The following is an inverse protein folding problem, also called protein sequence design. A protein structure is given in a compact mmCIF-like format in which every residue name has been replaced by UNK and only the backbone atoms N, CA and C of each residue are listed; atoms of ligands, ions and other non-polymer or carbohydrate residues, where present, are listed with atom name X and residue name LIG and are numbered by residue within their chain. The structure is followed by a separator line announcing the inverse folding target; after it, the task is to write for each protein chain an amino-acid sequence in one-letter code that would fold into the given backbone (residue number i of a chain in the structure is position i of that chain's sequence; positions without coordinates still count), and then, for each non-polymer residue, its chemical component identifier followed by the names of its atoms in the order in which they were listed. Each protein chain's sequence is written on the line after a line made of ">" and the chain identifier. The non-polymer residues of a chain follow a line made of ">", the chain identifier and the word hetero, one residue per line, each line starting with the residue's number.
data_IF_648072477798
#
_entry.id   IF_648072477798
#
_cell.length_a   1.000
_cell.length_b   1.000
_cell.length_c   1.000
_cell.angle_alpha   90.00
_cell.angle_beta   90.00
_cell.angle_gamma   90.00
#
_symmetry.space_group_name_H-M   'P 1'
#
loop_
_entity.id
_entity.type
_entity.pdbx_description
1 polymer ?
#
# COMPACT_ATOMS: atom_id res chain seq x y z
N UNK A 1 6.65 10.81 14.41
CA UNK A 1 7.84 10.01 13.92
C UNK A 1 8.08 10.10 12.60
N UNK A 2 8.68 9.77 11.89
CA UNK A 2 8.85 9.29 10.25
C UNK A 2 8.39 7.64 10.78
N UNK A 3 7.63 7.09 9.69
CA UNK A 3 7.29 5.40 9.81
C UNK A 3 7.61 5.31 8.19
N UNK A 4 8.12 3.60 8.40
CA UNK A 4 7.88 2.82 7.17
C UNK A 4 7.43 1.75 6.93
N UNK A 5 5.86 2.04 7.75
CA UNK A 5 5.22 0.86 7.63
C UNK A 5 4.57 0.66 6.54
N UNK A 6 4.49 -0.56 6.42
CA UNK A 6 4.06 -1.54 5.11
C UNK A 6 4.91 -0.78 3.83
N UNK A 7 5.85 -0.22 4.33
CA UNK A 7 6.93 -0.08 2.92
C UNK A 7 7.82 -0.90 2.79
N UNK A 8 8.02 -1.52 1.39
CA UNK A 8 8.80 -2.26 1.20
C UNK A 8 10.17 -1.86 0.43
N UNK A 9 11.60 -1.79 1.28
CA UNK A 9 12.55 -0.98 0.90
C UNK A 9 13.65 -2.21 0.48
N UNK A 10 14.18 -2.28 -0.69
CA UNK A 10 14.88 -3.20 -1.17
C UNK A 10 16.67 -2.33 -0.96
N UNK A 11 16.97 -3.13 -0.23
CA UNK A 11 18.33 -2.95 0.83
C UNK A 11 19.84 -3.35 -0.52
N UNK A 12 20.75 -2.29 -1.63
CA UNK A 12 21.39 -2.92 -2.44
C UNK A 12 22.56 -2.85 -1.17
N UNK A 13 23.29 -3.60 -1.51
CA UNK A 13 24.73 -3.74 -0.70
C UNK A 13 25.69 -3.98 -1.20
N UNK A 14 27.11 -2.95 -1.70
CA UNK A 14 27.99 -3.13 -2.34
C UNK A 14 29.69 -3.40 -1.89
N UNK A 15 30.23 -3.72 -2.23
CA UNK A 15 31.86 -4.14 -1.80
C UNK A 15 32.66 -3.66 -1.02
N UNK A 16 32.34 -2.76 0.27
CA UNK A 16 33.52 -2.15 0.44
C UNK A 16 33.03 -2.51 2.45
N UNK A 17 34.46 -1.87 3.19
CA UNK A 17 34.52 -2.52 4.27
C UNK A 17 33.15 -1.90 5.07
N UNK A 18 32.78 -0.71 4.70
CA UNK A 18 31.45 -0.55 5.37
C UNK A 18 29.99 -1.30 5.11
N UNK A 19 30.02 -2.83 4.24
CA UNK A 19 28.67 -3.64 4.30
C UNK A 19 28.81 -3.88 5.41
N UNK A 20 29.53 -3.88 6.71
CA UNK A 20 29.32 -4.40 7.92
C UNK A 20 27.84 -3.76 8.69
N UNK A 21 27.64 -2.32 8.30
CA UNK A 21 26.69 -1.16 8.69
C UNK A 21 25.70 -1.07 8.41
N UNK A 22 25.62 -2.67 7.02
CA UNK A 22 23.89 -2.68 6.79
C UNK A 22 23.37 -3.84 7.01
N UNK A 23 24.52 -4.30 7.94
CA UNK A 23 23.05 -5.50 9.19
C UNK A 23 22.41 -4.69 10.31
N UNK A 24 23.34 -2.97 10.81
CA UNK A 24 22.72 -2.86 11.72
C UNK A 24 21.48 -1.89 11.17
N UNK A 25 21.67 -1.34 9.90
CA UNK A 25 20.60 -0.84 8.64
C UNK A 25 19.35 -1.64 8.55
N UNK A 26 19.42 -2.86 8.19
CA UNK A 26 18.72 -4.04 7.98
C UNK A 26 17.08 -3.78 9.30
N UNK A 27 18.18 -3.91 10.58
CA UNK A 27 17.54 -3.95 12.27
C UNK A 27 16.61 -2.99 12.21
N UNK A 28 17.75 -1.64 11.68
CA UNK A 28 16.38 0.03 12.03
C UNK A 28 15.21 0.01 10.95
N UNK A 29 15.90 -0.17 10.08
CA UNK A 29 14.46 0.19 8.77
C UNK A 29 13.23 -1.35 9.62
N UNK A 30 13.83 -1.79 10.18
CA UNK A 30 12.75 -3.05 10.01
C UNK A 30 12.06 -2.61 11.79
N UNK A 31 12.73 -1.69 12.34
CA UNK A 31 12.09 -1.62 13.96
C UNK A 31 11.53 0.12 13.45
N UNK A 32 11.23 0.69 11.72
CA UNK A 32 11.00 2.01 11.53
C UNK A 32 9.39 1.13 10.78
N UNK A 33 9.17 -0.12 10.72
CA UNK A 33 7.82 -0.88 10.60
C UNK A 33 7.94 -1.68 8.76
N UNK A 34 9.61 -1.27 8.08
CA UNK A 34 9.82 -1.77 6.91
C UNK A 34 9.46 -3.43 6.68
N UNK A 35 9.67 -3.59 5.62
CA UNK A 35 9.54 -4.81 4.83
C UNK A 35 10.69 -4.70 4.48
N UNK A 36 11.89 -5.37 4.35
CA UNK A 36 13.53 -5.55 3.76
C UNK A 36 13.82 -6.88 3.14
N UNK A 37 14.23 -6.38 1.81
CA UNK A 37 14.66 -7.73 0.67
C UNK A 37 15.96 -7.15 0.98
N UNK A 38 16.98 -7.78 0.05
CA UNK A 38 18.38 -7.40 0.14
C UNK A 38 18.95 -7.67 -1.10
N UNK A 39 19.57 -7.18 -1.70
CA UNK A 39 20.19 -7.45 -3.19
C UNK A 39 22.07 -7.05 -2.79
N UNK A 40 22.89 -8.68 -2.85
CA UNK A 40 24.22 -8.08 -2.66
C UNK A 40 25.31 -7.98 -4.05
N UNK A 41 25.82 -7.30 -4.09
CA UNK A 41 26.75 -7.53 -5.49
C UNK A 41 27.68 -8.49 -4.85
N UNK A 42 28.78 -9.20 -5.73
CA UNK A 42 29.49 -10.25 -5.58
C UNK A 42 30.99 -9.45 -4.83
N UNK A 43 30.99 -7.94 -4.86
CA UNK A 43 31.96 -7.73 -3.90
C UNK A 43 31.80 -7.55 -2.65
N UNK A 44 30.80 -7.00 -1.86
CA UNK A 44 29.84 -7.26 -1.02
C UNK A 44 30.14 -8.55 -0.03
N UNK A 45 30.15 -9.70 -0.99
CA UNK A 45 30.37 -10.86 -0.31
C UNK A 45 31.23 -11.00 0.58
N UNK A 46 32.17 -10.40 0.03
CA UNK A 46 33.68 -10.45 0.57
C UNK A 46 33.99 -9.66 1.79
N UNK A 47 32.45 -9.16 2.18
CA UNK A 47 32.79 -8.49 3.48
C UNK A 47 31.97 -8.74 4.63
N UNK A 48 30.83 -9.11 4.07
CA UNK A 48 29.58 -9.59 4.75
C UNK A 48 28.62 -10.87 3.70
N UNK A 49 28.70 -11.95 4.84
CA UNK A 49 28.08 -13.09 3.99
C UNK A 49 26.51 -12.87 3.82
N UNK A 50 25.70 -13.12 2.64
CA UNK A 50 24.27 -13.36 2.57
C UNK A 50 23.57 -13.55 3.81
N UNK A 51 24.29 -14.96 3.99
CA UNK A 51 23.42 -15.39 5.22
C UNK A 51 23.29 -14.18 6.54
N UNK A 52 24.03 -13.71 6.88
CA UNK A 52 24.09 -12.92 7.60
C UNK A 52 23.05 -12.14 7.78
N UNK A 53 22.70 -11.04 6.35
CA UNK A 53 21.81 -10.68 5.90
C UNK A 53 20.41 -11.13 6.12
N UNK A 54 20.19 -12.60 5.54
CA UNK A 54 18.66 -13.09 5.21
C UNK A 54 18.49 -13.32 6.76
N UNK A 55 19.37 -13.86 7.74
CA UNK A 55 18.94 -14.10 9.28
C UNK A 55 17.92 -13.01 9.78
N UNK A 56 19.04 -11.47 9.60
CA UNK A 56 18.48 -10.21 9.63
C UNK A 56 16.87 -9.60 9.37
N UNK A 57 16.75 -10.06 8.07
CA UNK A 57 15.74 -9.15 7.09
C UNK A 57 15.00 -10.38 7.06
N UNK A 58 14.94 -11.92 7.51
CA UNK A 58 14.05 -12.52 7.21
C UNK A 58 13.60 -13.28 5.86
N UNK A 59 14.20 -13.00 5.41
CA UNK A 59 13.98 -12.52 3.64
C UNK A 59 15.20 -12.75 3.02
N UNK A 60 14.76 -13.97 2.00
CA UNK A 60 15.96 -14.52 1.03
C UNK A 60 16.78 -13.13 0.58
N UNK A 61 18.25 -13.20 0.14
CA UNK A 61 19.22 -12.24 0.06
C UNK A 61 19.75 -12.59 -1.83
N UNK A 62 19.47 -12.03 -2.63
CA UNK A 62 19.38 -11.72 -3.79
C UNK A 62 20.85 -11.40 -4.34
N UNK A 63 21.29 -12.53 -5.07
CA UNK A 63 23.21 -12.22 -5.75
C UNK A 63 23.40 -12.09 -7.05
N UNK A 64 22.41 -13.11 -7.66
CA UNK A 64 22.82 -13.61 -9.07
C UNK A 64 21.64 -12.82 -10.26
N UNK A 65 22.19 -12.09 -11.03
CA UNK A 65 21.05 -11.84 -12.04
C UNK A 65 20.57 -12.95 -12.90
N UNK A 66 20.50 -14.18 -13.07
CA UNK A 66 20.48 -15.17 -13.60
C UNK A 66 19.94 -16.28 -12.84
N UNK A 67 19.09 -16.44 -12.08
CA UNK A 67 18.80 -17.65 -11.14
C UNK A 67 18.00 -18.29 -11.49
N UNK A 68 18.68 -19.73 -12.04
CA UNK A 68 17.79 -20.78 -12.51
C UNK A 68 16.74 -21.06 -11.23
N UNK A 69 16.57 -20.78 -10.43
CA UNK A 69 15.32 -21.02 -8.89
C UNK A 69 14.78 -20.41 -8.79
N UNK A 70 14.53 -18.80 -9.69
CA UNK A 70 13.74 -18.03 -9.51
C UNK A 70 12.66 -18.31 -10.50
N UNK A 71 11.61 -18.24 -10.38
CA UNK A 71 10.59 -18.35 -11.24
C UNK A 71 10.33 -17.65 -12.50
N UNK A 72 10.80 -18.55 -13.61
CA UNK A 72 10.43 -17.70 -14.95
C UNK A 72 11.47 -17.01 -15.56
N UNK A 73 12.65 -16.48 -14.39
CA UNK A 73 13.97 -15.73 -15.20
C UNK A 73 13.33 -14.30 -15.38
N UNK A 74 12.49 -13.63 -14.29
CA UNK A 74 12.21 -12.19 -14.35
C UNK A 74 12.60 -11.99 -13.01
N UNK A 75 13.49 -12.68 -11.97
CA UNK A 75 13.37 -11.91 -10.88
C UNK A 75 14.08 -10.69 -10.14
N UNK A 76 14.30 -10.51 -11.28
CA UNK A 76 14.73 -8.55 -11.10
C UNK A 76 13.56 -7.45 -11.42
N UNK A 77 13.15 -8.11 -12.68
CA UNK A 77 11.36 -7.35 -12.48
C UNK A 77 10.98 -7.34 -11.39
N UNK A 78 10.66 -8.56 -11.15
CA UNK A 78 9.95 -8.71 -9.35
C UNK A 78 10.44 -7.76 -8.04
N UNK A 79 11.57 -8.15 -8.18
CA UNK A 79 11.92 -7.11 -7.32
C UNK A 79 12.30 -5.56 -7.40
N UNK A 80 12.22 -5.09 -8.73
CA UNK A 80 12.12 -3.30 -9.09
C UNK A 80 10.68 -3.06 -8.80
N UNK A 81 9.30 -3.95 -9.02
CA UNK A 81 7.89 -3.46 -8.80
C UNK A 81 7.96 -3.55 -7.30
N UNK A 82 8.43 -4.46 -6.92
CA UNK A 82 8.43 -4.78 -5.13
C UNK A 82 8.55 -3.96 -4.59
N UNK A 83 9.71 -3.04 -4.54
CA UNK A 83 10.38 -2.22 -3.82
C UNK A 83 9.88 -0.66 -4.07
N UNK A 84 9.46 -0.38 -2.83
CA UNK A 84 8.85 1.32 -2.68
C UNK A 84 9.98 1.95 -2.60
N UNK A 85 11.28 1.77 -2.18
CA UNK A 85 12.61 2.43 -2.17
C UNK A 85 13.69 1.41 -2.66
N UNK A 86 14.66 1.95 -3.47
CA UNK A 86 16.07 1.38 -3.37
C UNK A 86 16.36 2.14 -3.09
N UNK A 87 17.15 1.51 -1.55
CA UNK A 87 18.57 2.04 -0.80
C UNK A 87 19.79 1.50 -0.73
N UNK A 88 20.72 1.94 -1.38
CA UNK A 88 22.12 1.22 -1.37
C UNK A 88 22.91 2.09 -0.55
N UNK A 89 23.43 0.93 0.00
CA UNK A 89 24.02 1.13 1.64
C UNK A 89 25.23 0.10 1.75
N UNK A 90 26.22 0.18 1.93
CA UNK A 90 27.24 1.20 1.12
C UNK A 90 27.03 1.35 -0.45
N UNK A 91 27.18 2.51 -0.79
CA UNK A 91 27.24 2.73 -2.58
C UNK A 91 28.82 2.98 -2.72
N UNK A 92 29.55 2.24 -3.44
CA UNK A 92 31.14 2.49 -3.53
C UNK A 92 30.70 3.32 -4.77
N UNK A 93 31.75 3.67 -4.93
CA UNK A 93 32.90 4.83 -6.06
C UNK A 93 32.06 3.95 -7.68
N UNK A 94 32.76 2.62 -7.63
CA UNK A 94 32.53 1.74 -8.86
C UNK A 94 31.16 1.72 -9.26
N UNK A 95 30.13 1.47 -7.93
CA UNK A 95 28.41 1.15 -8.19
C UNK A 95 27.78 2.57 -8.74
N UNK A 96 28.30 3.73 -7.61
CA UNK A 96 27.81 5.30 -8.30
C UNK A 96 28.10 4.85 -9.89
N UNK A 97 29.64 4.90 -10.39
CA UNK A 97 30.01 5.21 -11.56
C UNK A 97 29.03 4.46 -12.60
N UNK A 98 28.65 3.08 -12.34
CA UNK A 98 27.88 2.37 -13.33
C UNK A 98 26.11 2.99 -13.31
N UNK A 99 26.19 3.37 -12.42
CA UNK A 99 24.10 3.66 -11.87
C UNK A 99 24.20 4.97 -12.61
N UNK A 100 25.25 5.60 -12.56
CA UNK A 100 25.30 7.24 -13.57
C UNK A 100 25.69 6.96 -15.29
N UNK A 101 26.44 6.23 -15.65
CA UNK A 101 26.37 5.72 -16.91
C UNK A 101 25.30 4.56 -17.83
N UNK A 102 23.85 4.25 -16.68
CA UNK A 102 22.78 3.16 -16.85
C UNK A 102 24.34 2.15 -17.60
N UNK A 103 24.94 1.43 -16.73
CA UNK A 103 24.93 -0.26 -17.23
C UNK A 103 24.58 -0.87 -16.12
N UNK A 104 24.21 -2.04 -16.58
CA UNK A 104 23.20 -2.97 -16.14
C UNK A 104 24.14 -4.40 -16.17
N UNK A 105 24.90 -4.89 -15.53
CA UNK A 105 25.84 -5.73 -15.72
C UNK A 105 26.01 -6.61 -14.16
N UNK A 106 25.67 -6.18 -13.48
CA UNK A 106 24.78 -7.53 -12.02
C UNK A 106 23.24 -6.86 -11.91
N UNK A 107 23.12 -7.94 -10.84
CA UNK A 107 21.37 -7.88 -10.42
C UNK A 107 21.41 -6.24 -10.09
N UNK A 108 21.94 -5.47 -8.98
CA UNK A 108 21.75 -4.64 -8.66
C UNK A 108 21.55 -3.68 -9.25
N UNK A 109 22.53 -3.18 -10.93
CA UNK A 109 22.51 -2.07 -11.36
C UNK A 109 21.11 -2.49 -12.43
N UNK A 110 20.75 -3.58 -12.80
CA UNK A 110 19.52 -4.03 -13.51
C UNK A 110 18.17 -3.62 -13.04
N UNK A 111 18.21 -3.96 -11.50
CA UNK A 111 16.88 -3.61 -10.42
C UNK A 111 16.99 -1.86 -10.58
N UNK A 112 18.21 -1.31 -10.40
CA UNK A 112 18.18 -0.01 -10.42
C UNK A 112 17.86 0.67 -10.98
N UNK A 113 17.88 0.12 -12.82
CA UNK A 113 17.26 0.70 -14.32
C UNK A 113 15.71 -0.06 -14.66
N UNK A 114 15.11 -0.44 -13.89
CA UNK A 114 13.53 -1.38 -14.07
C UNK A 114 12.91 -0.76 -12.76
N UNK A 115 13.47 -0.03 -11.96
CA UNK A 115 12.40 0.34 -10.94
C UNK A 115 11.94 1.79 -11.21
N UNK A 116 10.34 1.76 -11.02
CA UNK A 116 10.24 3.42 -10.61
C UNK A 116 10.01 3.53 -9.28
N UNK A 117 10.93 2.99 -7.94
CA UNK A 117 10.99 3.56 -6.66
C UNK A 117 11.93 4.69 -6.76
N UNK A 118 12.30 5.58 -5.78
CA UNK A 118 12.83 6.45 -5.60
C UNK A 118 14.29 5.51 -5.28
N UNK A 119 15.36 6.16 -5.78
CA UNK A 119 17.01 6.10 -5.57
C UNK A 119 17.29 6.60 -4.54
N UNK A 120 17.82 6.14 -3.30
CA UNK A 120 18.72 6.65 -2.31
C UNK A 120 20.05 6.22 -1.98
N UNK A 121 21.45 6.96 -2.05
CA UNK A 121 22.68 6.55 -2.16
C UNK A 121 22.96 6.58 -0.68
N UNK A 122 23.78 5.50 0.09
CA UNK A 122 24.63 6.02 1.22
C UNK A 122 26.70 5.92 0.72
N UNK A 123 27.11 6.96 -0.14
CA UNK A 123 28.30 6.47 0.03
C UNK A 123 29.38 6.29 0.93
N UNK A 124 29.91 5.01 0.10
CA UNK A 124 31.30 5.06 1.25
C UNK A 124 32.52 4.53 0.27
N UNK A 125 33.31 5.53 0.18
CA UNK A 125 35.04 5.61 -0.25
C UNK A 125 35.85 6.31 0.28
N UNK A 126 37.33 5.69 0.16
CA UNK A 126 38.01 6.67 0.82
C UNK A 126 38.50 8.25 0.00
N UNK A 127 38.67 9.09 1.11
CA UNK A 127 38.55 10.42 0.83
C UNK A 127 38.92 11.15 -0.58
N UNK A 128 40.08 10.73 -1.04
CA UNK A 128 40.33 11.09 -2.33
C UNK A 128 39.33 10.60 -3.39
N UNK A 129 39.26 9.49 -3.19
CA UNK A 129 37.61 8.42 -4.17
C UNK A 129 36.94 9.65 -4.01
N UNK A 130 35.99 10.10 -2.65
CA UNK A 130 34.99 10.95 -2.79
C UNK A 130 35.51 12.76 -3.64
N UNK A 131 36.65 12.92 -3.20
CA UNK A 131 37.14 13.93 -3.79
C UNK A 131 37.67 14.13 -5.43
N UNK A 132 37.29 13.01 -6.07
CA UNK A 132 37.73 12.91 -7.70
C UNK A 132 36.86 13.78 -8.44
N UNK A 133 37.39 14.26 -9.54
CA UNK A 133 35.85 15.04 -10.28
C UNK A 133 35.12 13.78 -11.07
N UNK A 134 35.51 12.90 -10.88
CA UNK A 134 34.89 11.53 -12.22
C UNK A 134 33.76 11.45 -10.78
N UNK A 135 34.26 11.03 -9.60
CA UNK A 135 33.14 10.81 -8.39
C UNK A 135 31.87 11.69 -8.63
N UNK A 136 32.70 12.89 -8.31
CA UNK A 136 31.61 14.25 -8.09
C UNK A 136 30.77 14.40 -9.47
N UNK A 137 31.09 13.77 -10.66
CA UNK A 137 30.44 14.10 -11.75
C UNK A 137 29.85 13.00 -11.66
N UNK A 138 29.34 11.95 -11.55
CA UNK A 138 28.69 10.89 -11.37
C UNK A 138 27.21 11.10 -10.30
N UNK A 139 27.96 11.55 -8.98
CA UNK A 139 27.34 12.11 -7.82
C UNK A 139 26.04 13.39 -8.27
N UNK A 140 26.22 14.51 -8.92
CA UNK A 140 25.51 15.21 -9.42
C UNK A 140 24.88 14.74 -10.53
N UNK A 141 24.79 13.90 -11.52
CA UNK A 141 24.75 13.19 -12.58
C UNK A 141 23.07 12.84 -11.97
N UNK A 142 23.27 11.47 -10.95
CA UNK A 142 22.66 11.03 -10.15
C UNK A 142 21.38 11.59 -9.36
N UNK A 143 22.01 12.90 -8.78
CA UNK A 143 21.09 13.90 -8.36
C UNK A 143 20.37 14.64 -8.92
N UNK A 144 20.86 15.10 -10.47
CA UNK A 144 19.99 15.56 -11.32
C UNK A 144 18.96 14.78 -11.84
N UNK A 145 18.98 13.53 -11.63
CA UNK A 145 17.78 12.21 -12.40
C UNK A 145 17.25 11.82 -10.92
N UNK A 146 17.60 12.93 -9.68
CA UNK A 146 16.16 12.27 -8.83
C UNK A 146 16.50 11.47 -7.52
N UNK A 147 18.02 10.95 -7.56
CA UNK A 147 18.32 10.00 -6.69
C UNK A 147 19.20 10.70 -5.70
N UNK A 148 18.63 10.45 -4.22
CA UNK A 148 18.61 10.90 -3.00
C UNK A 148 20.07 10.80 -2.09
N UNK A 149 20.80 11.58 -2.34
CA UNK A 149 22.51 11.14 -1.69
C UNK A 149 22.25 11.25 -0.10
N UNK A 150 22.88 10.41 0.50
CA UNK A 150 22.94 10.50 2.26
C UNK A 150 24.41 10.42 2.76
N UNK A 151 24.90 11.78 3.19
CA UNK A 151 26.62 11.72 3.58
C UNK A 151 26.98 11.85 2.35
N UNK A 152 28.55 11.12 2.28
CA UNK A 152 28.77 10.51 3.12
C UNK A 152 29.46 11.63 4.56
N UNK A 153 29.61 10.64 5.38
CA UNK A 153 29.98 11.44 7.14
C UNK A 153 31.77 11.37 6.80
N UNK A 154 31.96 12.60 7.67
CA UNK A 154 33.59 13.02 7.91
C UNK A 154 34.19 12.05 8.99
N UNK A 155 35.11 11.91 8.74
CA UNK A 155 36.13 10.99 10.36
C UNK A 155 37.23 10.50 9.50
N UNK A 156 38.10 9.76 10.64
CA UNK A 156 38.88 8.72 10.66
C UNK A 156 38.07 7.67 9.63
N UNK A 157 39.10 7.24 8.57
CA UNK A 157 38.92 6.03 7.84
C UNK A 157 39.61 4.66 8.39
N UNK A 158 39.36 3.45 7.86
CA UNK A 158 40.00 2.24 7.66
C UNK A 158 41.25 2.61 7.36
N UNK A 159 41.78 3.04 6.52
CA UNK A 159 43.12 3.22 5.97
C UNK A 159 43.84 4.35 6.51
N UNK A 160 43.26 5.07 7.70
CA UNK A 160 44.10 6.07 8.59
C UNK A 160 44.02 7.56 8.37
N UNK A 161 43.19 7.37 7.20
CA UNK A 161 42.94 9.04 6.97
C UNK A 161 42.03 9.95 7.38
N UNK A 162 41.91 10.91 7.37
CA UNK A 162 40.53 11.87 7.95
C UNK A 162 40.11 12.77 7.10
N UNK A 163 39.03 12.51 7.36
CA UNK A 163 38.34 13.22 5.43
C UNK A 163 36.94 12.84 5.41
N UNK A 164 35.99 13.23 4.41
CA UNK A 164 34.65 12.91 4.10
C UNK A 164 34.93 11.70 3.49
N UNK A 165 33.81 10.44 3.58
CA UNK A 165 34.15 9.32 2.52
C UNK A 165 33.08 8.48 3.53
N UNK A 166 33.35 8.33 5.00
CA UNK A 166 32.72 7.30 5.41
C UNK A 166 31.07 7.20 5.25
N UNK A 167 30.63 5.61 4.98
CA UNK A 167 29.05 5.46 5.08
C UNK A 167 28.72 6.19 6.74
N UNK A 168 27.11 6.78 6.26
CA UNK A 168 26.46 7.77 7.17
C UNK A 168 26.31 6.87 8.29
N UNK A 169 25.72 6.86 9.65
CA UNK A 169 25.52 5.93 10.52
C UNK A 169 23.82 5.56 10.18
N UNK A 170 23.57 4.23 10.35
CA UNK A 170 22.83 3.29 10.28
C UNK A 170 21.62 3.92 10.28
N UNK A 171 21.16 4.97 11.47
CA UNK A 171 19.84 5.41 12.11
C UNK A 171 19.41 6.72 11.36
N UNK A 172 20.46 7.73 11.11
CA UNK A 172 20.73 8.51 9.82
C UNK A 172 19.76 8.12 8.62
N UNK A 173 20.89 7.22 8.09
CA UNK A 173 20.09 6.45 6.54
C UNK A 173 18.54 6.10 7.16
N UNK A 174 18.65 5.31 7.84
CA UNK A 174 17.30 5.13 7.84
C UNK A 174 15.99 6.11 8.25
N UNK A 175 16.64 7.16 9.07
CA UNK A 175 15.36 8.28 9.15
C UNK A 175 15.63 9.15 7.99
N UNK A 176 16.45 9.37 7.00
CA UNK A 176 16.51 9.67 5.56
C UNK A 176 15.60 9.15 4.90
N UNK A 177 15.56 7.85 5.18
CA UNK A 177 14.66 6.75 4.15
C UNK A 177 13.04 6.97 4.43
N UNK A 178 12.99 7.15 6.12
CA UNK A 178 11.82 7.55 6.65
C UNK A 178 11.17 8.64 6.42
N UNK A 179 11.38 9.78 5.93
CA UNK A 179 11.51 11.03 5.56
C UNK A 179 10.81 11.05 3.84
N UNK A 180 11.56 10.80 3.04
CA UNK A 180 10.79 10.14 2.76
C UNK A 180 9.13 9.96 1.67
N UNK A 181 8.75 8.95 3.46
CA UNK A 181 7.37 8.94 3.17
C UNK A 181 6.58 9.46 4.44
N UNK A 182 7.26 10.63 4.78
CA UNK A 182 5.96 11.77 5.74
C UNK A 182 4.96 11.60 5.57
N UNK A 183 4.43 11.87 4.18
CA UNK A 183 3.38 11.99 4.07
C UNK A 183 2.28 10.48 4.47
N UNK A 184 2.84 9.52 5.36
CA UNK A 184 2.02 8.42 5.92
C UNK A 184 1.44 8.55 7.01
N UNK A 185 0.81 9.29 6.95
CA UNK A 185 -0.66 9.80 7.34
C UNK A 185 -1.50 9.04 8.55
N UNK A 186 -1.17 7.85 7.85
CA UNK A 186 -2.20 6.46 8.74
C UNK A 186 -1.53 5.54 9.23
N UNK A 187 0.43 5.32 9.51
CA UNK A 187 1.16 4.85 9.47
C UNK A 187 0.89 4.07 11.06
N UNK A 188 0.46 2.65 10.63
CA UNK A 188 0.30 1.71 11.80
C UNK A 188 -1.35 1.54 11.98
N UNK A 189 -1.70 2.48 11.35
CA UNK A 189 -3.07 2.52 11.46
C UNK A 189 -3.94 0.86 10.79
N UNK A 190 -4.80 0.14 11.38
CA UNK A 190 -5.36 -0.97 10.98
C UNK A 190 -6.56 -0.78 10.33
N UNK A 191 -7.09 -0.74 9.17
CA UNK A 191 -8.43 -0.10 8.64
C UNK A 191 -8.68 -1.41 7.55
N UNK A 192 -10.04 -1.69 7.76
CA UNK A 192 -10.71 -2.99 7.08
C UNK A 192 -12.04 -2.03 6.30
N UNK A 193 -12.09 -2.18 4.78
CA UNK A 193 -12.49 -1.75 3.72
C UNK A 193 -13.38 -2.87 3.34
N UNK A 194 -14.81 -2.59 3.01
CA UNK A 194 -15.72 -3.65 2.23
C UNK A 194 -15.67 -3.04 1.01
N UNK A 195 -15.81 -3.97 -0.40
CA UNK A 195 -15.79 -3.73 -1.31
C UNK A 195 -16.83 -4.83 -2.41
N UNK A 196 -16.85 -3.93 -3.43
CA UNK A 196 -17.41 -5.16 -4.52
C UNK A 196 -19.36 -5.18 -4.20
N UNK A 197 -19.56 -5.89 -4.90
CA UNK A 197 -21.04 -6.41 -4.85
C UNK A 197 -21.38 -7.98 -3.86
N UNK A 198 -22.37 -7.84 -2.93
CA UNK A 198 -22.96 -9.14 -2.66
C UNK A 198 -23.62 -10.24 -3.44
N UNK A 199 -23.26 -11.46 -3.41
CA UNK A 199 -24.39 -12.20 -4.70
C UNK A 199 -24.86 -13.03 -3.65
N UNK A 200 -26.66 -12.60 -4.03
CA UNK A 200 -27.42 -13.36 -2.54
C UNK A 200 -28.11 -14.35 -3.26
N UNK A 201 -27.83 -15.63 -2.88
CA UNK A 201 -28.30 -17.08 -3.99
C UNK A 201 -29.49 -17.45 -3.97
N UNK A 202 -30.18 -17.72 -5.48
CA UNK A 202 -31.60 -17.94 -5.51
C UNK A 202 -31.37 -19.61 -5.63
N UNK A 203 -30.34 -20.17 -6.66
CA UNK A 203 -29.78 -21.56 -6.94
C UNK A 203 -28.41 -22.03 -6.78
N UNK A 204 -27.84 -22.97 -7.49
CA UNK A 204 -26.39 -23.06 -7.46
C UNK A 204 -26.06 -21.79 -9.00
N UNK A 205 -27.10 -21.04 -9.86
CA UNK A 205 -26.92 -21.08 -11.17
C UNK A 205 -27.01 -19.17 -10.91
N UNK A 206 -28.23 -19.10 -10.16
CA UNK A 206 -28.39 -17.33 -10.12
C UNK A 206 -28.55 -17.09 -9.01
N UNK A 207 -28.43 -15.51 -8.59
CA UNK A 207 -28.06 -14.90 -7.58
C UNK A 207 -28.60 -13.19 -8.01
N UNK A 208 -29.63 -12.76 -6.63
CA UNK A 208 -30.12 -11.23 -6.46
C UNK A 208 -28.39 -10.36 -6.44
N UNK A 209 -27.96 -9.67 -7.06
CA UNK A 209 -26.65 -8.37 -6.84
C UNK A 209 -26.71 -7.12 -7.53
N UNK A 210 -26.62 -6.44 -6.63
CA UNK A 210 -25.97 -4.77 -7.30
C UNK A 210 -25.41 -4.66 -8.08
N UNK A 211 -25.62 -3.97 -9.24
CA UNK A 211 -24.66 -3.41 -9.80
C UNK A 211 -23.35 -2.59 -9.46
N UNK A 212 -21.89 -2.96 -9.32
CA UNK A 212 -21.10 -2.60 -8.47
C UNK A 212 -19.68 -3.00 -9.67
N UNK A 213 -19.25 -2.67 -9.96
CA UNK A 213 -17.54 -3.24 -10.45
C UNK A 213 -16.47 -2.97 -9.09
N UNK A 214 -16.62 -2.50 -8.56
CA UNK A 214 -15.84 -2.59 -6.84
C UNK A 214 -14.67 -1.42 -6.81
N UNK A 215 -14.25 -0.87 -8.01
CA UNK A 215 -13.02 0.02 -8.17
C UNK A 215 -12.91 1.02 -7.16
N UNK A 216 -14.14 1.24 -6.28
CA UNK A 216 -13.53 2.56 -5.49
C UNK A 216 -13.20 1.56 -4.39
N UNK A 217 -13.54 1.15 -3.97
CA UNK A 217 -12.89 -0.19 -2.59
C UNK A 217 -12.05 -0.42 -2.93
N UNK A 218 -11.63 -0.76 -4.10
CA UNK A 218 -9.79 -1.20 -4.42
C UNK A 218 -9.15 -0.28 -4.53
N UNK A 219 -9.58 0.73 -5.38
CA UNK A 219 -8.76 2.57 -4.92
C UNK A 219 -8.32 3.22 -3.74
N UNK A 220 -9.89 2.56 -2.45
CA UNK A 220 -9.73 3.12 -1.52
C UNK A 220 -8.66 2.24 -0.42
N UNK A 221 -8.23 1.37 -0.76
CA UNK A 221 -7.17 0.01 -0.33
C UNK A 221 -5.95 0.14 -0.51
N UNK A 222 -5.92 0.76 -1.97
CA UNK A 222 -4.89 0.76 -2.96
C UNK A 222 -3.81 2.61 -1.74
N UNK A 223 -5.20 3.45 -1.82
CA UNK A 223 -4.67 4.42 -1.33
C UNK A 223 -4.12 5.15 0.22
N UNK A 224 -5.07 3.66 1.05
CA UNK A 224 -5.18 3.70 2.40
C UNK A 224 -3.27 3.26 3.15
N UNK A 225 -3.25 1.81 1.80
CA UNK A 225 -2.29 1.50 1.78
C UNK A 225 -0.58 2.46 1.65
N UNK A 226 -0.97 3.20 0.66
CA UNK A 226 -0.16 4.30 0.13
C UNK A 226 0.49 5.27 1.37
N UNK A 227 -0.78 5.57 2.29
CA UNK A 227 -0.81 6.42 3.80
C UNK A 227 -0.12 5.25 4.67
N UNK A 228 0.53 3.96 4.57
CA UNK A 228 0.99 3.71 5.57
C UNK A 228 0.48 2.84 6.45
N UNK A 229 -1.17 2.84 6.16
CA UNK A 229 -2.26 1.52 6.74
C UNK A 229 -1.90 -0.05 6.60
N UNK A 230 -1.81 -0.57 7.57
CA UNK A 230 -2.05 -2.07 7.30
C UNK A 230 -3.83 -1.94 7.13
N UNK A 231 -3.99 -2.69 5.98
CA UNK A 231 -5.06 -2.13 5.14
C UNK A 231 -5.30 -4.42 4.96
N UNK A 232 -6.93 -4.18 5.47
CA UNK A 232 -7.69 -5.48 5.15
C UNK A 232 -8.69 -4.79 3.98
N UNK A 233 -9.14 -5.96 2.96
CA UNK A 233 -10.21 -5.73 1.67
C UNK A 233 -10.96 -7.01 2.12
N UNK A 234 -12.38 -6.86 2.33
CA UNK A 234 -13.26 -7.59 2.69
C UNK A 234 -13.89 -7.35 0.75
N UNK A 235 -14.15 -8.32 0.52
CA UNK A 235 -14.62 -7.99 -1.04
C UNK A 235 -15.72 -9.36 -1.82
N UNK A 236 -16.61 -8.57 -1.88
CA UNK A 236 -17.34 -9.20 -2.78
C UNK A 236 -17.06 -9.86 -4.18
N UNK A 237 -17.89 -10.59 -5.08
CA UNK A 237 -16.76 -10.68 -6.69
C UNK A 237 -16.92 -9.97 -7.62
N UNK A 238 -15.76 -9.56 -7.93
CA UNK A 238 -15.28 -8.87 -8.93
C UNK A 238 -14.34 -9.48 -9.60
N UNK A 239 -13.87 -8.74 -11.12
CA UNK A 239 -12.49 -8.92 -11.98
C UNK A 239 -11.65 -7.87 -11.47
N UNK A 240 -11.19 -7.46 -10.81
CA UNK A 240 -10.14 -6.39 -10.03
C UNK A 240 -9.00 -7.35 -9.69
N UNK A 241 -7.94 -7.28 -9.56
CA UNK A 241 -6.98 -7.62 -9.16
C UNK A 241 -7.19 -6.92 -7.64
N UNK A 242 -7.06 -7.71 -6.50
CA UNK A 242 -6.80 -7.13 -5.42
C UNK A 242 -5.21 -6.18 -5.21
N UNK A 243 -4.78 -5.10 -4.48
CA UNK A 243 -3.84 -4.24 -4.50
C UNK A 243 -2.77 -4.84 -4.03
N UNK A 244 -1.39 -5.07 -3.81
CA UNK A 244 -0.52 -5.14 -3.26
C UNK A 244 -0.40 -5.29 -1.70
N UNK A 245 0.55 -5.67 -1.09
CA UNK A 245 0.28 -5.59 0.37
C UNK A 245 -0.96 -5.22 1.69
N UNK A 246 -1.71 -6.16 1.28
CA UNK A 246 -3.29 -5.99 1.97
C UNK A 246 -3.48 -7.72 1.98
N UNK A 247 -4.23 -7.86 2.86
CA UNK A 247 -4.75 -8.58 3.77
C UNK A 247 -6.33 -9.03 2.68
N UNK A 248 -6.60 -9.53 1.73
CA UNK A 248 -7.88 -9.94 1.02
C UNK A 248 -9.01 -11.25 1.12
N UNK A 249 -9.86 -10.77 2.00
CA UNK A 249 -10.53 -11.96 2.01
C UNK A 249 -12.01 -11.73 1.04
N UNK A 250 -12.11 -12.98 0.26
CA UNK A 250 -13.17 -13.14 -0.52
C UNK A 250 -14.43 -13.44 0.18
N UNK A 251 -15.79 -13.19 -0.10
CA UNK A 251 -16.66 -13.29 0.52
C UNK A 251 -18.15 -13.01 -0.73
N UNK A 252 -19.02 -13.88 -0.29
CA UNK A 252 -20.06 -14.29 -1.58
C UNK A 252 -21.67 -13.12 -1.04
N UNK A 253 -22.28 -13.64 0.31
CA UNK A 253 -23.31 -12.69 0.49
C UNK A 253 -22.90 -11.71 1.94
N UNK A 254 -24.17 -10.91 2.11
CA UNK A 254 -24.15 -9.96 3.08
C UNK A 254 -23.73 -10.85 4.50
N UNK A 255 -24.09 -11.74 4.41
CA UNK A 255 -24.11 -12.45 6.08
C UNK A 255 -22.57 -12.94 6.29
N UNK A 256 -21.71 -13.29 4.93
CA UNK A 256 -20.18 -13.73 4.85
C UNK A 256 -19.72 -12.47 4.98
N UNK A 257 -20.00 -11.55 4.72
CA UNK A 257 -18.94 -10.25 4.47
C UNK A 257 -19.63 -9.54 5.88
N UNK A 258 -20.76 -9.57 6.91
CA UNK A 258 -20.53 -9.61 8.09
C UNK A 258 -20.01 -9.80 9.15
N UNK A 259 -19.73 -11.18 8.80
CA UNK A 259 -19.26 -11.87 10.01
C UNK A 259 -17.56 -11.61 9.85
N UNK A 260 -17.28 -12.00 8.25
CA UNK A 260 -15.62 -11.36 8.82
C UNK A 260 -15.44 -9.74 9.11
N UNK A 261 -16.55 -9.01 8.82
CA UNK A 261 -16.26 -7.64 9.31
C UNK A 261 -16.02 -7.73 10.72
N UNK A 262 -17.52 -8.30 11.53
CA UNK A 262 -17.15 -8.10 13.38
C UNK A 262 -15.98 -9.64 13.68
N UNK A 263 -15.85 -10.36 13.24
CA UNK A 263 -14.32 -11.16 13.42
C UNK A 263 -13.20 -10.14 13.81
N UNK A 264 -13.04 -8.99 12.43
CA UNK A 264 -11.79 -8.41 12.58
C UNK A 264 -12.34 -6.84 13.59
N UNK A 265 -12.84 -6.59 13.86
CA UNK A 265 -13.08 -5.22 14.80
C UNK A 265 -12.25 -5.04 15.69
N UNK A 266 -12.32 -6.12 16.40
CA UNK A 266 -11.21 -6.25 17.71
C UNK A 266 -9.63 -5.63 17.38
N UNK A 267 -9.21 -5.65 16.13
CA UNK A 267 -8.11 -5.21 15.75
C UNK A 267 -8.30 -4.32 14.48
N UNK A 268 -9.74 -3.43 14.82
CA UNK A 268 -9.98 -2.64 13.64
C UNK A 268 -9.52 -0.83 13.84
N UNK A 269 -8.99 -0.17 13.45
CA UNK A 269 -8.93 1.10 13.97
C UNK A 269 -10.22 2.20 13.06
N UNK A 270 -9.85 1.44 11.89
CA UNK A 270 -10.89 2.51 10.83
C UNK A 270 -11.51 1.67 10.10
N UNK A 271 -13.21 1.82 9.50
CA UNK A 271 -13.92 0.98 8.78
C UNK A 271 -14.31 1.91 7.58
N UNK A 272 -13.93 1.55 6.40
CA UNK A 272 -14.57 1.51 4.91
C UNK A 272 -15.51 1.19 4.62
N UNK A 273 -17.40 1.17 4.86
CA UNK A 273 -18.14 0.54 4.54
C UNK A 273 -18.45 0.69 2.88
N UNK A 274 -17.79 0.65 1.97
CA UNK A 274 -17.67 0.63 0.29
C UNK A 274 -18.50 -0.22 -0.15
N UNK A 275 -18.47 -1.26 0.00
CA UNK A 275 -19.41 -2.15 -0.32
C UNK A 275 -21.28 -2.37 -1.34
N UNK A 276 -20.96 -2.59 -2.33
CA UNK A 276 -22.71 -2.84 -2.20
C UNK A 276 -23.58 -3.95 -2.23
N UNK A 277 -23.86 -3.52 -1.29
CA UNK A 277 -24.42 -5.21 -0.41
C UNK A 277 -25.82 -4.83 -0.59
N UNK A 278 -26.28 -5.96 -0.98
CA UNK A 278 -28.12 -5.72 -1.70
C UNK A 278 -28.78 -5.67 -0.24
N UNK A 279 -29.95 -5.23 -0.43
CA UNK A 279 -30.75 -4.64 0.79
C UNK A 279 -31.61 -5.85 1.41
N UNK A 280 -31.74 -6.82 0.35
CA UNK A 280 -32.89 -8.54 0.34
C UNK A 280 -32.14 -9.43 -0.24
N UNK A 281 -32.07 -10.50 1.03
CA UNK A 281 -31.78 -11.89 0.07
C UNK A 281 -32.95 -12.65 0.00
N UNK A 282 -33.02 -14.11 -0.58
CA UNK A 282 -33.81 -14.98 -1.00
C UNK A 282 -33.70 -16.08 0.54
N UNK A 283 -35.31 -15.87 0.95
CA UNK A 283 -36.02 -16.81 2.28
C UNK A 283 -35.56 -17.10 2.27
N UNK A 284 -35.20 -18.55 1.24
CA UNK A 284 -34.88 -19.70 0.96
C UNK A 284 -33.65 -20.05 -0.07
N UNK A 285 -32.57 -20.61 -0.22
CA UNK A 285 -32.01 -20.72 -1.64
C UNK A 285 -32.04 -22.22 -1.90
N UNK A 286 -32.40 -22.64 -3.38
CA UNK A 286 -32.36 -24.20 -3.66
C UNK A 286 -31.80 -24.76 -3.76
N UNK A 287 -31.04 -25.84 -3.30
CA UNK A 287 -30.52 -27.10 -3.82
C UNK A 287 -30.21 -26.94 -5.00
N UNK A 288 -31.15 -26.90 -6.07
CA UNK A 288 -31.26 -26.82 -7.29
C UNK A 288 -31.52 -26.31 -8.53
N UNK A 289 -31.01 -25.87 -9.64
CA UNK A 289 -30.99 -25.11 -10.68
C UNK A 289 -33.01 -24.60 -10.87
N UNK A 290 -33.88 -24.27 -10.31
CA UNK A 290 -35.11 -23.72 -10.60
C UNK A 290 -35.17 -24.12 -12.05
N UNK A 291 -36.42 -25.16 -12.51
CA UNK A 291 -36.82 -25.26 -13.65
C UNK A 291 -37.67 -24.37 -14.10
N UNK A 292 -37.98 -24.01 -15.27
CA UNK A 292 -38.87 -22.87 -15.89
C UNK A 292 -40.12 -23.76 -16.11
N UNK A 293 -41.21 -23.77 -14.97
CA UNK A 293 -42.39 -24.45 -14.59
C UNK A 293 -43.48 -23.49 -15.09
N UNK A 294 -43.63 -22.07 -15.05
CA UNK A 294 -44.28 -21.15 -15.37
C UNK A 294 -43.56 -20.09 -16.02
N UNK A 295 -44.75 -19.08 -16.67
CA UNK A 295 -44.60 -17.81 -17.09
C UNK A 295 -44.23 -16.84 -16.01
N UNK A 296 -44.37 -16.56 -14.97
CA UNK A 296 -44.18 -16.33 -13.86
C UNK A 296 -43.71 -17.16 -12.70
N UNK A 297 -42.67 -16.18 -11.82
CA UNK A 297 -42.16 -16.94 -10.59
C UNK A 297 -42.59 -15.73 -9.46
N UNK A 298 -42.63 -16.00 -8.48
CA UNK A 298 -42.58 -15.23 -7.23
C UNK A 298 -41.52 -15.45 -6.33
N UNK A 299 -40.46 -15.06 -5.90
CA UNK A 299 -39.41 -14.87 -4.74
C UNK A 299 -39.84 -13.93 -3.16
N UNK A 300 -39.89 -14.97 -2.38
CA UNK A 300 -39.80 -14.35 -1.18
C UNK A 300 -38.30 -14.34 -0.63
N UNK A 301 -38.56 -12.77 -0.64
CA UNK A 301 -37.38 -12.21 0.01
C UNK A 301 -37.15 -11.81 1.61
N UNK A 302 -36.53 -11.79 2.23
CA UNK A 302 -36.09 -11.48 3.61
C UNK A 302 -34.74 -10.03 3.45
N UNK A 303 -34.78 -9.45 4.60
CA UNK A 303 -33.57 -8.30 4.80
C UNK A 303 -32.23 -8.57 5.14
N UNK A 304 -31.25 -8.04 4.13
CA UNK A 304 -30.26 -8.64 4.76
C UNK A 304 -29.86 -7.79 6.17
N UNK A 305 -28.53 -7.99 6.52
CA UNK A 305 -28.02 -7.21 8.08
C UNK A 305 -27.73 -6.27 7.22
N UNK A 306 -27.54 -4.79 8.12
CA UNK A 306 -27.10 -3.71 7.75
C UNK A 306 -25.62 -3.72 8.12
N UNK A 307 -24.07 -3.89 7.27
CA UNK A 307 -23.12 -4.21 7.95
C UNK A 307 -22.39 -2.69 8.19
N UNK A 308 -22.73 -1.62 7.78
CA UNK A 308 -22.57 -0.55 8.23
C UNK A 308 -22.86 -0.15 9.38
N UNK A 309 -24.08 -0.39 9.82
CA UNK A 309 -24.82 -0.25 10.71
C UNK A 309 -24.94 -0.99 12.21
N UNK A 310 -23.71 -2.32 12.29
CA UNK A 310 -23.89 -3.42 12.76
C UNK A 310 -22.35 -2.92 13.55
N UNK A 311 -20.89 -2.52 12.48
CA UNK A 311 -19.91 -2.46 12.75
C UNK A 311 -20.19 -0.66 13.92
N UNK A 312 -21.17 -0.02 13.31
CA UNK A 312 -21.02 1.35 13.99
C UNK A 312 -21.48 1.53 15.52
N UNK A 313 -22.64 0.20 15.71
CA UNK A 313 -23.14 -0.46 16.94
C UNK A 313 -22.39 -0.83 17.72
N UNK A 314 -21.29 -1.60 17.40
CA UNK A 314 -20.22 -2.65 18.42
C UNK A 314 -19.41 -2.08 18.99
N UNK A 315 -19.53 -3.20 20.19
CA UNK A 315 -18.51 -2.81 21.44
C UNK A 315 -17.43 -2.58 21.24
N UNK A 316 -16.77 -2.44 19.89
CA UNK A 316 -14.97 -2.21 19.54
C UNK A 316 -14.99 -1.27 18.27
N UNK A 317 -16.74 -0.65 18.27
CA UNK A 317 -16.40 0.58 17.19
C UNK A 317 -15.34 1.24 16.82
N UNK A 318 -15.15 1.15 15.30
CA UNK A 318 -13.73 1.86 14.97
C UNK A 318 -14.51 3.31 14.34
N UNK A 319 -13.28 4.61 14.39
CA UNK A 319 -13.62 5.08 13.16
C UNK A 319 -14.41 4.46 11.86
N UNK A 320 -15.49 5.00 11.68
CA UNK A 320 -16.78 4.17 10.72
C UNK A 320 -16.75 5.23 9.89
N UNK A 321 -16.89 4.72 8.56
CA UNK A 321 -17.48 5.48 7.00
C UNK A 321 -18.12 4.47 6.38
N UNK A 322 -19.25 5.36 6.00
CA UNK A 322 -20.39 4.73 4.77
C UNK A 322 -20.42 5.51 3.76
N UNK A 323 -20.63 4.85 2.74
CA UNK A 323 -20.89 5.46 1.38
C UNK A 323 -22.22 5.31 1.10
N UNK A 324 -22.59 6.39 0.74
CA UNK A 324 -24.42 6.47 0.05
C UNK A 324 -24.30 7.21 -1.36
N UNK A 325 -25.20 5.97 -2.40
CA UNK A 325 -25.58 6.54 -3.87
C UNK A 325 -26.82 6.86 -3.72
N UNK A 326 -27.16 8.04 -4.03
CA UNK A 326 -27.96 9.20 -4.17
C UNK A 326 -28.81 9.74 -5.37
N UNK A 327 -30.01 9.86 -5.65
CA UNK A 327 -30.11 10.74 -6.79
C UNK A 327 -30.49 11.89 -6.42
N UNK A 328 -30.99 12.23 -5.45
CA UNK A 328 -32.00 13.38 -5.14
C UNK A 328 -31.34 14.28 -4.00
N UNK A 329 -31.26 15.44 -3.54
CA UNK A 329 -30.83 15.69 -2.42
C UNK A 329 -29.85 15.61 -1.12
N UNK A 330 -28.58 15.00 -2.23
CA UNK A 330 -27.22 13.87 -1.63
C UNK A 330 -26.87 14.05 -0.55
N UNK A 331 -26.65 15.66 0.00
CA UNK A 331 -26.00 16.19 0.89
C UNK A 331 -27.01 15.87 2.26
N UNK A 332 -28.29 16.32 2.11
CA UNK A 332 -29.55 16.40 3.05
C UNK A 332 -29.71 14.80 3.31
N UNK A 333 -29.82 13.66 2.66
CA UNK A 333 -29.98 12.33 2.67
C UNK A 333 -28.91 11.77 3.46
N UNK A 334 -27.45 12.12 2.95
CA UNK A 334 -26.20 11.93 3.16
C UNK A 334 -25.88 11.71 4.87
N UNK A 335 -26.10 13.24 5.17
CA UNK A 335 -26.24 13.19 6.53
C UNK A 335 -27.32 13.30 7.15
N UNK A 336 -28.61 12.79 7.08
CA UNK A 336 -29.38 12.44 7.99
C UNK A 336 -29.19 10.48 8.34
N UNK A 337 -28.38 10.20 7.25
CA UNK A 337 -28.11 8.54 7.02
C UNK A 337 -27.01 8.46 7.96
N UNK A 338 -25.82 9.47 7.89
CA UNK A 338 -25.03 9.04 8.84
C UNK A 338 -25.42 9.42 10.40
N UNK A 339 -26.35 10.09 10.41
CA UNK A 339 -26.63 10.29 12.42
C UNK A 339 -27.16 9.26 12.74
N UNK A 340 -28.06 8.95 11.74
CA UNK A 340 -29.40 7.50 12.25
C UNK A 340 -28.46 6.12 12.04
N UNK A 341 -27.17 6.42 11.43
CA UNK A 341 -26.65 4.81 11.88
C UNK A 341 -25.16 5.07 12.30
N UNK A 342 -25.21 5.88 13.28
CA UNK A 342 -23.95 6.65 14.12
C UNK A 342 -22.65 6.43 13.32
N UNK A 343 -22.69 7.28 12.12
CA UNK A 343 -21.50 7.32 11.56
C UNK A 343 -20.63 8.25 12.17
N UNK A 344 -19.25 8.37 11.41
CA UNK A 344 -18.20 9.55 11.85
C UNK A 344 -17.94 10.57 10.59
N UNK A 345 -18.17 9.41 9.15
CA UNK A 345 -18.02 10.06 8.42
C UNK A 345 -18.87 9.26 6.82
N UNK A 346 -19.36 10.45 6.25
CA UNK A 346 -20.10 9.79 4.87
C UNK A 346 -19.87 10.50 4.12
N UNK A 347 -19.53 9.24 2.66
CA UNK A 347 -19.11 9.94 1.61
C UNK A 347 -20.66 9.67 0.32
N UNK A 348 -20.68 10.75 0.03
CA UNK A 348 -21.99 10.74 -0.91
C UNK A 348 -21.71 11.14 -2.58
N UNK A 349 -22.42 9.98 -3.38
CA UNK A 349 -21.93 9.69 -5.05
C UNK A 349 -23.04 10.05 -5.32
N UNK A 350 -23.17 10.79 -6.19
CA UNK A 350 -24.58 11.65 -7.03
C UNK A 350 -24.31 10.34 -8.18
N UNK A 351 -25.51 9.85 -8.34
CA UNK A 351 -25.40 8.48 -9.46
C UNK A 351 -26.91 9.29 -10.29
N UNK A 352 -26.80 10.13 -10.34
CA UNK A 352 -28.03 10.74 -11.38
C UNK A 352 -26.98 10.70 -12.52
N UNK A 353 -25.91 10.64 -12.18
CA UNK A 353 -24.96 11.49 -13.64
C UNK A 353 -24.47 10.06 -13.86
N UNK A 354 -25.07 9.64 -15.36
CA UNK A 354 -24.13 8.37 -16.17
C UNK A 354 -22.66 8.56 -16.09
N UNK A 355 -22.32 9.86 -16.03
CA UNK A 355 -20.89 9.65 -16.68
C UNK A 355 -19.93 9.51 -15.37
N UNK A 356 -20.67 9.32 -13.84
CA UNK A 356 -19.90 9.29 -12.70
C UNK A 356 -20.42 7.95 -12.11
N UNK A 357 -20.93 7.14 -12.72
CA UNK A 357 -21.73 5.44 -11.55
C UNK A 357 -20.68 4.73 -11.61
N UNK A 358 -21.56 3.69 -11.09
CA UNK A 358 -20.80 2.41 -10.56
C UNK A 358 -19.62 1.42 -11.56
N UNK A 359 -19.49 1.84 -13.01
CA UNK A 359 -18.56 1.55 -13.73
C UNK A 359 -17.95 2.34 -14.17
N UNK A 360 -17.90 3.36 -13.96
CA UNK A 360 -16.97 4.46 -14.83
C UNK A 360 -15.60 4.51 -13.80
N UNK A 361 -14.61 5.21 -14.49
CA UNK A 361 -13.00 5.44 -13.87
C UNK A 361 -12.95 6.38 -13.31
N UNK A 362 -13.84 7.66 -12.91
CA UNK A 362 -14.10 8.73 -12.88
C UNK A 362 -14.77 8.31 -11.84
N UNK A 363 -15.35 9.82 -10.53
CA UNK A 363 -16.41 9.86 -9.56
C UNK A 363 -16.08 11.31 -9.23
N UNK A 364 -16.98 11.83 -8.57
CA UNK A 364 -16.82 13.61 -7.71
C UNK A 364 -18.38 12.89 -6.79
N UNK A 365 -17.48 13.48 -5.47
CA UNK A 365 -18.17 12.82 -4.20
C UNK A 365 -18.68 14.08 -3.30
N UNK A 366 -19.33 14.06 -2.42
CA UNK A 366 -19.44 15.00 -1.19
C UNK A 366 -19.03 14.03 0.18
N UNK A 367 -17.83 14.65 0.71
CA UNK A 367 -17.50 13.99 2.00
C UNK A 367 -18.18 14.97 3.16
N UNK A 368 -18.66 14.35 4.21
CA UNK A 368 -19.87 15.10 5.35
C UNK A 368 -18.93 13.93 6.63
N UNK A 369 -18.43 14.59 7.37
CA UNK A 369 -18.64 14.77 9.01
C UNK A 369 -19.05 15.34 9.89
N UNK A 370 -19.12 15.14 11.03
CA UNK A 370 -19.97 16.13 12.40
C UNK A 370 -20.17 17.60 12.05
N UNK A 371 -19.18 18.21 11.74
CA UNK A 371 -18.67 19.73 11.87
C UNK A 371 -18.63 20.04 10.67
N UNK A 372 -18.87 19.59 9.18
CA UNK A 372 -18.09 19.81 8.15
C UNK A 372 -18.31 19.15 6.92
N UNK A 373 -17.97 19.37 5.69
CA UNK A 373 -18.37 19.01 4.67
C UNK A 373 -17.06 19.37 3.29
N UNK A 374 -16.69 18.12 2.52
CA UNK A 374 -15.92 18.84 1.30
C UNK A 374 -16.59 18.15 0.09
N UNK A 375 -16.96 19.28 -0.53
CA UNK A 375 -16.96 18.85 -2.31
C UNK A 375 -15.34 18.16 -2.77
N UNK A 376 -15.44 17.09 -3.44
CA UNK A 376 -14.33 16.92 -4.26
C UNK A 376 -15.03 16.36 -5.44
N UNK A 377 -14.40 17.05 -6.52
CA UNK A 377 -14.74 17.76 -7.91
C UNK A 377 -14.64 15.99 -8.67
N UNK A 378 -15.07 16.42 -10.08
CA UNK A 378 -14.84 14.98 -10.86
C UNK A 378 -13.21 14.89 -11.68
N UNK A 379 -13.00 13.87 -10.65
CA UNK A 379 -11.44 12.76 -10.93
C UNK A 379 -11.73 11.53 -11.10
N UNK A 380 -10.17 10.94 -11.51
CA UNK A 380 -10.15 9.27 -11.43
C UNK A 380 -10.38 8.95 -10.08
N UNK A 381 -11.21 7.67 -9.66
CA UNK A 381 -11.20 6.85 -8.53
C UNK A 381 -10.19 6.93 -7.38
N UNK A 382 -9.25 7.02 -8.26
CA UNK A 382 -7.72 6.73 -7.75
C UNK A 382 -7.39 8.13 -6.94
N UNK A 383 -7.96 9.51 -7.43
CA UNK A 383 -7.52 10.55 -6.67
C UNK A 383 -8.26 10.90 -5.99
N UNK A 384 -9.75 10.55 -6.11
CA UNK A 384 -10.61 10.85 -5.10
C UNK A 384 -10.54 9.70 -4.06
N UNK A 385 -9.89 8.84 -3.83
CA UNK A 385 -9.65 7.70 -2.85
C UNK A 385 -8.70 8.04 -2.01
N UNK A 386 -7.11 8.88 -2.44
CA UNK A 386 -6.25 9.56 -2.05
C UNK A 386 -7.45 10.33 -1.11
N UNK A 387 -8.08 11.47 -1.92
CA UNK A 387 -8.07 12.65 -0.98
C UNK A 387 -9.07 12.47 -0.07
N UNK A 388 -10.05 10.81 -0.08
CA UNK A 388 -10.81 10.48 1.20
C UNK A 388 -10.16 9.88 2.08
N UNK A 389 -8.85 9.24 2.14
CA UNK A 389 -7.86 8.34 3.03
C UNK A 389 -7.02 9.77 4.03
N UNK A 390 -6.81 10.64 2.74
CA UNK A 390 -6.28 12.15 3.73
C UNK A 390 -6.76 12.90 4.13
N UNK A 391 -8.38 13.04 4.12
CA UNK A 391 -9.83 13.29 5.00
C UNK A 391 -9.67 12.68 6.11
N UNK A 392 -9.88 11.26 5.91
CA UNK A 392 -10.16 10.31 7.58
C UNK A 392 -8.95 9.78 7.91
N UNK A 393 -7.89 10.41 7.72
CA UNK A 393 -6.13 10.68 8.52
C UNK A 393 -6.15 12.17 9.29
N UNK A 394 -6.64 13.22 8.61
CA UNK A 394 -7.08 14.47 9.14
C UNK A 394 -8.08 14.02 10.34
N UNK A 395 -9.12 13.93 9.68
CA UNK A 395 -10.59 13.49 11.50
C UNK A 395 -9.88 12.69 12.23
N UNK A 396 -9.25 11.74 12.03
CA UNK A 396 -9.25 10.64 13.02
C UNK A 396 -8.11 11.09 13.85
N UNK A 397 -6.72 12.22 13.51
CA UNK A 397 -5.81 12.70 14.80
C UNK A 397 -6.65 13.61 15.52
N UNK A 398 -7.85 14.40 14.82
CA UNK A 398 -8.43 15.66 16.06
C UNK A 398 -9.42 14.90 17.00
N UNK A 399 -9.49 13.89 16.89
CA UNK A 399 -10.21 12.60 17.85
C UNK A 399 -9.33 12.39 18.76
N UNK A 400 -8.19 12.04 18.80
CA UNK A 400 -6.88 11.42 19.68
C UNK A 400 -6.42 12.61 20.54
#
# INVERSE_FOLDING_TARGET
>A
MAHLFNRNVLLGVSGGIAAYKSAELVRQLQELGANVRVIMTRGAQEFITPLTLQALSSNPVHTELLDEYAEMGMGHIELARWADLLLIAPATADLIARLSTGRADDLLSTVALATAAPLMLAPAMNQQMWKDPATTANIDTLSLRGARIIGPAAGQQACGDVGPGRMEEPSIIAGAAASLFENSQLAGKRIMITAGPTREALDPVRYISNNSSGKMGYALAAAAVDAGAITTLVSGPVALTPPDRIRFLSVQSAEQMLEQCIELLPECDIFIGCAAVADYRPATVENQKIKKAQNEMTLQLVRNPDIVSAVAANKYRPYTVGFAAETNNVVAYARDKMQRKGLDMMVANDVSNQTIGFNSDNNAVTVLWRDGEKILELASKASIAQHIVHLIAHQTRKNN
#
